data_IF_599513806111
#
_entry.id   IF_599513806111
#
_cell.length_a   1.000
_cell.length_b   1.000
_cell.length_c   1.000
_cell.angle_alpha   90.00
_cell.angle_beta   90.00
_cell.angle_gamma   90.00
#
_symmetry.space_group_name_H-M   'P 1'
#
loop_
_entity.id
_entity.type
_entity.pdbx_description
1 polymer ?
#
# COMPACT_ATOMS: atom_id res chain seq x y z
N UNK A 1 2.48 -16.15 -39.53
CA UNK A 1 1.12 -15.76 -39.13
C UNK A 1 0.31 -16.63 -37.84
N UNK A 2 0.71 -17.03 -36.76
CA UNK A 2 0.24 -18.00 -36.46
C UNK A 2 -0.81 -17.60 -34.70
N UNK A 3 -2.31 -17.33 -35.40
CA UNK A 3 -3.06 -17.27 -34.57
C UNK A 3 -3.07 -18.35 -33.71
N UNK A 4 -2.69 -18.58 -32.56
CA UNK A 4 -2.87 -19.41 -31.66
C UNK A 4 -4.43 -18.86 -31.07
N UNK A 5 -5.39 -19.88 -31.24
CA UNK A 5 -6.53 -20.44 -30.75
C UNK A 5 -6.57 -20.57 -28.95
N UNK A 6 -6.65 -18.93 -28.51
CA UNK A 6 -6.49 -19.12 -26.78
C UNK A 6 -7.77 -19.89 -26.48
N UNK A 7 -7.39 -21.01 -26.21
CA UNK A 7 -8.29 -21.93 -25.52
C UNK A 7 -9.29 -20.96 -24.63
N UNK A 8 -10.46 -21.22 -24.40
CA UNK A 8 -11.58 -20.35 -23.98
C UNK A 8 -11.62 -20.40 -22.66
N UNK A 9 -10.19 -19.82 -21.57
CA UNK A 9 -10.68 -20.24 -20.00
C UNK A 9 -11.81 -20.05 -19.08
N UNK A 10 -12.37 -20.40 -18.59
CA UNK A 10 -13.54 -20.15 -18.29
C UNK A 10 -13.33 -18.92 -16.66
N UNK A 11 -11.63 -18.52 -16.96
CA UNK A 11 -11.61 -17.43 -16.55
C UNK A 11 -10.71 -16.69 -16.99
N UNK A 12 -11.21 -15.28 -17.05
CA UNK A 12 -10.54 -13.68 -17.70
C UNK A 12 -9.17 -14.20 -16.91
N UNK A 13 -8.40 -13.66 -18.03
CA UNK A 13 -6.75 -13.91 -17.17
C UNK A 13 -6.32 -12.99 -16.39
N UNK A 14 -6.84 -11.55 -16.19
CA UNK A 14 -6.88 -10.38 -15.45
C UNK A 14 -6.75 -10.77 -13.39
N UNK A 15 -7.72 -12.09 -13.52
CA UNK A 15 -7.86 -12.49 -12.10
C UNK A 15 -7.16 -13.41 -11.75
N UNK A 16 -6.33 -13.99 -12.70
CA UNK A 16 -4.68 -14.79 -12.02
C UNK A 16 -3.96 -13.87 -11.80
N UNK A 17 -3.64 -11.97 -12.87
CA UNK A 17 -3.07 -11.53 -11.85
C UNK A 17 -3.39 -10.29 -10.66
N UNK A 18 -4.97 -10.53 -10.59
CA UNK A 18 -5.05 -10.53 -9.44
C UNK A 18 -4.48 -11.03 -8.10
N UNK A 19 -5.19 -12.48 -8.12
CA UNK A 19 -4.53 -13.47 -7.02
C UNK A 19 -2.89 -12.98 -6.99
N UNK A 20 -2.10 -13.44 -8.48
CA UNK A 20 -0.67 -12.83 -8.09
C UNK A 20 -0.29 -11.70 -7.13
N UNK A 21 -1.21 -10.29 -7.69
CA UNK A 21 -0.90 -9.06 -6.68
C UNK A 21 -0.96 -9.19 -5.71
N UNK A 22 -2.54 -10.07 -4.99
CA UNK A 22 -3.13 -10.41 -4.10
C UNK A 22 -2.13 -10.75 -2.88
N UNK A 23 -0.93 -12.31 -3.09
CA UNK A 23 -0.10 -12.96 -3.24
C UNK A 23 1.30 -12.13 -2.80
N UNK A 24 1.61 -11.31 -3.85
CA UNK A 24 2.93 -10.63 -3.51
C UNK A 24 2.52 -9.13 -2.19
N UNK A 25 1.60 -8.96 -2.65
CA UNK A 25 1.50 -8.18 -1.58
C UNK A 25 1.34 -8.36 0.18
N UNK A 26 0.47 -9.59 -0.04
CA UNK A 26 0.72 -10.14 1.44
C UNK A 26 2.85 -10.68 1.70
N UNK A 27 3.08 -11.40 0.89
CA UNK A 27 4.79 -11.45 1.20
C UNK A 27 5.37 -10.36 1.63
N UNK A 28 5.26 -9.17 0.41
CA UNK A 28 6.30 -7.95 0.93
C UNK A 28 5.51 -7.67 2.20
N UNK A 29 4.38 -7.50 2.42
CA UNK A 29 4.15 -6.09 3.89
C UNK A 29 4.24 -7.24 4.73
N UNK A 30 3.77 -8.53 4.29
CA UNK A 30 3.97 -9.60 5.74
C UNK A 30 5.82 -9.35 6.16
N UNK A 31 6.28 -9.48 5.34
CA UNK A 31 8.00 -9.09 5.71
C UNK A 31 8.32 -8.27 6.13
N UNK A 32 7.82 -6.84 5.31
CA UNK A 32 7.99 -5.30 6.13
C UNK A 32 7.41 -5.28 7.77
N UNK A 33 6.36 -5.72 7.63
CA UNK A 33 5.13 -5.36 8.86
C UNK A 33 6.32 -7.13 9.93
N UNK A 34 6.79 -7.48 9.67
CA UNK A 34 7.77 -8.05 10.86
C UNK A 34 9.00 -7.79 11.43
N UNK A 35 9.31 -6.59 11.07
CA UNK A 35 10.73 -6.21 10.98
C UNK A 35 10.64 -5.99 12.96
N UNK A 36 9.34 -5.36 13.01
CA UNK A 36 9.18 -5.24 14.66
C UNK A 36 9.92 -6.12 15.80
N UNK A 37 9.70 -7.67 15.22
CA UNK A 37 10.00 -8.68 15.57
C UNK A 37 11.67 -9.01 16.18
N UNK A 38 12.06 -8.71 15.41
CA UNK A 38 13.20 -8.63 15.39
C UNK A 38 14.16 -7.95 16.26
N UNK A 39 13.56 -6.30 16.50
CA UNK A 39 14.26 -5.50 17.36
C UNK A 39 15.00 -5.78 18.38
N UNK A 40 14.05 -6.66 19.31
CA UNK A 40 14.41 -6.96 20.42
C UNK A 40 15.53 -7.92 20.22
N UNK A 41 15.34 -9.03 19.76
CA UNK A 41 16.58 -9.92 19.29
C UNK A 41 17.98 -9.72 18.96
N UNK A 42 18.04 -8.06 18.06
CA UNK A 42 18.84 -8.07 18.02
C UNK A 42 19.80 -7.17 18.63
N UNK A 43 18.55 -6.17 19.73
CA UNK A 43 18.99 -5.50 20.30
C UNK A 43 20.70 -6.30 21.39
N UNK A 44 19.21 -7.26 21.99
CA UNK A 44 19.74 -8.35 23.06
C UNK A 44 21.38 -9.31 22.68
N UNK A 45 21.52 -9.53 20.92
CA UNK A 45 22.18 -10.37 20.66
C UNK A 45 23.49 -9.62 20.21
N UNK A 46 23.25 -8.65 19.55
CA UNK A 46 24.05 -7.88 19.45
C UNK A 46 24.73 -6.59 19.89
N UNK A 47 23.90 -6.17 20.89
CA UNK A 47 24.35 -4.66 21.76
C UNK A 47 23.72 -3.31 21.24
N UNK A 48 23.12 -3.27 20.03
CA UNK A 48 22.73 -2.25 19.47
C UNK A 48 21.76 -1.84 20.08
N UNK A 49 21.58 -0.56 20.16
CA UNK A 49 20.33 0.64 20.58
C UNK A 49 19.12 0.29 19.55
N UNK A 50 18.29 0.55 20.45
CA UNK A 50 16.77 0.38 19.73
C UNK A 50 16.91 1.72 18.43
N UNK A 51 17.46 2.68 18.87
CA UNK A 51 17.55 3.87 17.83
C UNK A 51 18.60 3.25 16.22
N UNK A 52 19.25 2.61 16.69
CA UNK A 52 20.39 2.04 15.63
C UNK A 52 19.45 0.98 14.91
N UNK A 53 18.68 0.54 15.30
CA UNK A 53 17.73 -1.18 14.52
C UNK A 53 16.64 0.05 13.68
N UNK A 54 16.09 0.72 14.45
CA UNK A 54 15.07 1.50 13.74
C UNK A 54 15.23 2.59 12.73
N UNK A 55 16.59 3.09 12.87
CA UNK A 55 17.18 3.72 11.76
C UNK A 55 17.02 2.51 10.72
N UNK A 56 17.41 1.67 10.58
CA UNK A 56 17.53 0.45 9.42
C UNK A 56 15.72 0.67 8.94
N UNK A 57 15.00 0.74 9.49
CA UNK A 57 13.29 0.83 8.68
C UNK A 57 13.20 2.42 7.94
N UNK A 58 13.67 3.22 9.17
CA UNK A 58 13.42 4.88 8.19
C UNK A 58 14.44 4.41 6.63
N UNK A 59 15.41 3.74 6.74
CA UNK A 59 16.42 4.02 5.44
C UNK A 59 15.46 3.20 4.51
N UNK A 60 15.27 1.93 5.13
CA UNK A 60 14.18 0.78 4.37
C UNK A 60 12.69 2.11 3.23
N UNK A 61 12.83 2.68 4.17
CA UNK A 61 11.43 3.29 3.72
C UNK A 61 11.19 4.69 2.80
N UNK A 62 12.37 5.94 2.84
CA UNK A 62 13.04 6.59 2.57
C UNK A 62 13.31 5.46 0.75
N UNK A 63 13.90 4.58 0.73
CA UNK A 63 14.83 3.78 -0.66
C UNK A 63 13.07 3.59 -1.20
N UNK A 64 12.74 2.79 -0.46
CA UNK A 64 11.23 2.27 -0.74
C UNK A 64 10.40 3.13 -1.51
N UNK A 65 10.32 4.42 -1.31
CA UNK A 65 9.66 5.46 -1.23
C UNK A 65 10.10 5.95 -2.62
N UNK A 66 11.52 6.31 -2.86
CA UNK A 66 12.58 6.58 -4.23
C UNK A 66 12.04 5.56 -5.09
N UNK A 67 12.39 4.44 -5.01
CA UNK A 67 12.47 2.99 -5.98
C UNK A 67 10.98 3.11 -6.25
N UNK A 68 9.54 3.59 -5.90
CA UNK A 68 8.41 3.42 -6.48
C UNK A 68 8.63 4.15 -7.27
N UNK A 69 9.67 5.15 -7.39
CA UNK A 69 9.79 6.29 -8.94
C UNK A 69 10.75 5.38 -9.82
N UNK A 70 11.34 4.92 -9.46
CA UNK A 70 11.88 3.57 -10.38
C UNK A 70 11.08 2.53 -10.88
N UNK A 71 10.42 1.65 -10.30
CA UNK A 71 9.32 0.45 -10.59
C UNK A 71 8.36 1.10 -11.25
N UNK A 72 7.97 2.29 -11.23
CA UNK A 72 7.00 3.20 -11.95
C UNK A 72 7.16 3.20 -13.61
N UNK A 73 8.56 3.98 -13.70
CA UNK A 73 9.24 3.95 -14.92
C UNK A 73 9.25 2.83 -15.79
N UNK A 74 10.30 1.77 -15.07
CA UNK A 74 10.46 1.02 -15.69
C UNK A 74 9.12 -0.40 -16.09
N UNK A 75 8.19 -0.23 -15.25
CA UNK A 75 6.97 -0.66 -15.79
C UNK A 75 6.16 -0.29 -16.87
N UNK A 76 6.61 1.09 -17.64
CA UNK A 76 6.24 1.34 -18.95
C UNK A 76 7.43 0.75 -19.63
N UNK A 77 8.36 0.24 -19.18
CA UNK A 77 9.08 -0.15 -20.39
C UNK A 77 9.61 -1.79 -20.63
N UNK A 78 9.11 -2.32 -19.43
CA UNK A 78 9.66 -3.98 -18.83
C UNK A 78 8.60 -4.53 -18.23
N UNK A 79 8.21 -5.88 -18.81
CA UNK A 79 7.30 -6.69 -18.24
C UNK A 79 7.26 -6.91 -17.14
N UNK A 80 5.99 -6.77 -16.00
CA UNK A 80 5.64 -7.20 -14.92
C UNK A 80 6.78 -8.05 -13.95
N UNK A 81 6.54 -9.10 -14.97
CA UNK A 81 7.17 -10.07 -14.27
C UNK A 81 8.29 -10.29 -13.91
N UNK A 82 9.22 -9.61 -14.64
CA UNK A 82 10.98 -9.19 -14.89
C UNK A 82 10.91 -8.11 -13.51
N UNK A 83 10.29 -6.97 -13.43
CA UNK A 83 10.68 -5.85 -12.39
C UNK A 83 9.99 -6.89 -11.02
N UNK A 84 9.31 -7.85 -11.00
CA UNK A 84 8.73 -8.48 -9.45
C UNK A 84 9.80 -9.14 -9.45
N UNK A 85 10.69 -10.16 -10.22
CA UNK A 85 11.46 -11.35 -9.74
C UNK A 85 12.54 -10.80 -9.44
N UNK A 86 13.20 -8.95 -10.12
CA UNK A 86 14.48 -8.81 -9.92
C UNK A 86 13.99 -7.71 -8.27
N UNK A 87 12.86 -7.37 -8.32
CA UNK A 87 12.67 -7.43 -6.34
C UNK A 87 12.59 -8.59 -5.57
N UNK A 88 12.31 -9.35 -6.52
CA UNK A 88 12.08 -10.54 -5.26
C UNK A 88 13.30 -11.25 -4.91
N UNK A 89 14.44 -11.47 -6.04
CA UNK A 89 15.58 -11.58 -5.67
C UNK A 89 16.37 -10.73 -4.87
N UNK A 90 16.48 -9.31 -4.98
CA UNK A 90 17.25 -8.40 -4.13
C UNK A 90 16.36 -7.84 -2.61
N UNK A 91 15.31 -8.47 -2.79
CA UNK A 91 14.67 -8.02 -1.42
C UNK A 91 15.30 -9.49 -0.66
N UNK A 92 14.64 -10.41 -1.12
CA UNK A 92 15.72 -11.90 -0.95
C UNK A 92 16.82 -11.60 -0.01
N UNK A 93 17.89 -11.06 -0.80
CA UNK A 93 19.32 -11.05 -0.65
C UNK A 93 19.20 -10.07 0.48
N UNK A 94 18.46 -8.83 0.45
CA UNK A 94 18.60 -8.16 1.60
C UNK A 94 18.13 -8.46 2.86
N UNK A 95 17.47 -9.43 3.21
CA UNK A 95 16.92 -10.64 4.13
C UNK A 95 17.75 -11.61 4.57
N UNK A 96 18.48 -12.69 3.40
CA UNK A 96 19.51 -13.17 3.92
C UNK A 96 20.97 -12.73 4.21
N UNK A 97 21.26 -11.36 3.77
CA UNK A 97 22.90 -10.70 4.09
C UNK A 97 22.48 -10.17 5.91
N UNK A 98 20.88 -9.60 6.23
CA UNK A 98 20.91 -9.34 7.48
C UNK A 98 20.85 -10.47 8.59
N UNK A 99 21.23 -11.63 8.04
CA UNK A 99 20.96 -13.12 8.96
C UNK A 99 22.72 -13.34 9.39
N UNK A 100 23.64 -12.28 8.30
CA UNK A 100 25.29 -12.49 8.65
C UNK A 100 25.52 -11.32 9.30
N UNK A 101 25.08 -9.83 9.48
CA UNK A 101 25.06 -9.03 9.58
C UNK A 101 25.99 -8.49 11.06
N UNK A 102 27.17 -8.19 10.84
CA UNK A 102 27.52 -8.04 12.32
C UNK A 102 27.46 -6.14 12.56
N UNK A 103 28.11 -5.75 11.97
CA UNK A 103 27.83 -4.50 11.69
C UNK A 103 26.60 -3.29 11.64
N UNK A 104 26.16 -2.42 12.15
CA UNK A 104 25.02 -1.77 11.65
C UNK A 104 25.21 -0.97 10.48
N UNK A 105 26.13 -0.89 9.84
CA UNK A 105 26.28 -0.09 8.64
C UNK A 105 25.50 -1.87 7.40
N UNK A 106 26.17 -2.62 7.55
CA UNK A 106 25.85 -3.69 6.94
C UNK A 106 24.47 -4.18 7.19
N UNK A 107 24.00 -3.78 7.93
CA UNK A 107 22.51 -4.31 8.59
C UNK A 107 21.67 -2.89 7.90
N UNK A 108 22.09 -1.58 7.93
CA UNK A 108 21.35 -0.40 7.16
C UNK A 108 21.60 -0.74 5.50
N UNK A 109 22.62 -1.55 4.83
CA UNK A 109 22.71 -2.05 3.43
C UNK A 109 22.04 -3.08 3.17
N UNK A 110 22.19 -3.72 3.87
CA UNK A 110 21.17 -5.25 3.79
C UNK A 110 19.71 -4.41 3.64
N UNK A 111 19.25 -4.40 5.24
CA UNK A 111 17.64 -3.89 5.46
C UNK A 111 16.89 -2.81 4.64
N UNK A 112 17.90 -1.69 4.96
CA UNK A 112 17.59 -0.35 4.67
C UNK A 112 17.81 -0.37 2.89
N UNK A 113 18.90 -0.53 2.39
CA UNK A 113 18.74 -0.50 0.83
C UNK A 113 18.60 -1.08 -0.02
N UNK A 114 18.77 -2.65 0.22
CA UNK A 114 18.72 -3.85 -0.55
C UNK A 114 17.08 -4.33 -0.59
N UNK A 115 16.57 -4.37 0.70
CA UNK A 115 15.05 -4.65 1.06
C UNK A 115 14.50 -3.62 0.69
N UNK A 116 15.01 -2.47 0.55
CA UNK A 116 13.75 -1.20 0.48
C UNK A 116 14.06 -1.22 -0.89
N UNK A 117 14.86 -1.05 -1.45
CA UNK A 117 14.68 -1.36 -3.02
C UNK A 117 13.64 -2.62 -3.51
N UNK A 118 14.26 -3.59 -3.65
CA UNK A 118 13.47 -4.23 -3.65
C UNK A 118 12.21 -4.53 -3.35
N UNK A 119 11.61 -4.67 -2.19
CA UNK A 119 10.43 -4.05 -1.76
C UNK A 119 9.66 -2.90 -2.69
N UNK A 120 10.18 -2.29 -3.45
CA UNK A 120 9.52 -1.22 -4.04
C UNK A 120 9.23 -2.08 -5.34
N UNK A 121 10.01 -2.34 -6.04
CA UNK A 121 9.94 -3.21 -6.91
C UNK A 121 8.97 -4.17 -7.15
N UNK A 122 8.75 -5.22 -6.30
CA UNK A 122 7.75 -6.27 -5.95
C UNK A 122 6.60 -5.69 -5.02
N UNK A 123 6.57 -4.05 -5.35
CA UNK A 123 5.90 -3.40 -4.16
C UNK A 123 4.38 -2.68 -4.48
N UNK A 124 3.29 -1.84 -4.06
CA UNK A 124 2.43 -1.46 -4.57
C UNK A 124 1.84 -0.74 -6.35
N UNK A 125 3.59 -0.38 -6.45
CA UNK A 125 3.73 0.34 -7.59
C UNK A 125 3.39 -0.19 -8.74
N UNK A 126 4.11 -1.44 -8.85
CA UNK A 126 4.33 -2.43 -9.77
C UNK A 126 3.12 -3.58 -9.84
N UNK A 127 2.69 -3.95 -8.32
CA UNK A 127 1.55 -4.80 -8.91
C UNK A 127 0.48 -4.06 -9.57
N UNK A 128 -0.22 -2.80 -8.66
CA UNK A 128 -1.48 -2.61 -8.80
C UNK A 128 -1.76 -1.53 -9.85
N UNK A 129 -0.66 -0.96 -10.47
CA UNK A 129 -0.51 -0.53 -11.71
C UNK A 129 -0.49 -1.73 -12.76
N UNK A 130 -0.08 -3.19 -12.56
CA UNK A 130 0.00 -3.95 -13.57
C UNK A 130 -1.57 -4.31 -13.44
N UNK A 131 -2.37 -4.88 -12.44
CA UNK A 131 -3.62 -5.05 -12.25
C UNK A 131 -4.91 -3.67 -13.03
N UNK A 132 -4.25 -2.03 -12.93
CA UNK A 132 -5.27 -1.76 -13.34
C UNK A 132 -5.18 -1.50 -14.75
N UNK A 133 -3.96 -2.21 -15.44
CA UNK A 133 -4.16 -1.99 -16.63
C UNK A 133 -5.35 -3.32 -17.80
N UNK A 134 -5.62 -4.54 -16.51
CA UNK A 134 -6.75 -5.35 -16.88
C UNK A 134 -8.03 -4.89 -16.71
N UNK A 135 -8.05 -4.08 -15.98
CA UNK A 135 -9.44 -4.37 -15.68
C UNK A 135 -9.65 -2.18 -15.70
N UNK A 136 -11.04 -2.02 -16.33
CA UNK A 136 -11.44 -0.58 -16.67
C UNK A 136 -12.77 -0.52 -15.35
N UNK A 137 -13.93 -1.32 -15.68
CA UNK A 137 -15.32 -1.39 -14.99
C UNK A 137 -15.01 -1.92 -13.59
N UNK A 138 -14.21 -3.13 -13.65
CA UNK A 138 -14.10 -3.69 -12.44
C UNK A 138 -12.49 -3.36 -11.36
N UNK A 139 -12.05 -2.01 -11.93
CA UNK A 139 -10.80 -1.65 -11.45
C UNK A 139 -10.43 -1.86 -10.28
N UNK A 140 -11.93 -1.02 -9.49
CA UNK A 140 -11.92 -0.97 -8.40
C UNK A 140 -12.00 -2.25 -7.31
N UNK A 141 -12.42 -2.75 -8.04
CA UNK A 141 -12.54 -4.18 -7.37
C UNK A 141 -11.38 -5.05 -7.39
N UNK A 142 -10.96 -5.17 -8.55
CA UNK A 142 -9.93 -5.68 -9.02
C UNK A 142 -8.16 -5.21 -8.32
N UNK A 143 -8.11 -4.18 -7.78
CA UNK A 143 -7.23 -3.49 -6.84
C UNK A 143 -7.63 -3.26 -5.58
N UNK A 144 -9.09 -3.59 -5.20
CA UNK A 144 -9.30 -3.76 -3.66
C UNK A 144 -9.07 -5.10 -3.35
N UNK A 145 -9.27 -6.11 -4.17
CA UNK A 145 -8.88 -8.09 -3.43
C UNK A 145 -7.20 -7.71 -3.86
N UNK A 146 -6.64 -7.05 -4.59
CA UNK A 146 -4.85 -7.37 -4.82
C UNK A 146 -4.80 -6.62 -3.29
N UNK A 147 -4.95 -5.42 -3.02
CA UNK A 147 -4.89 -5.04 -1.62
C UNK A 147 -4.71 -5.43 -0.63
N UNK A 148 -5.93 -6.29 -0.39
CA UNK A 148 -6.26 -7.16 1.02
C UNK A 148 -4.79 -8.20 1.23
N UNK A 149 -4.20 -8.00 0.20
CA UNK A 149 -2.96 -8.95 0.41
C UNK A 149 -2.15 -8.54 1.69
N UNK A 150 -2.14 -6.88 1.56
CA UNK A 150 -1.25 -6.52 2.93
C UNK A 150 -1.31 -6.73 4.39
N UNK A 151 -2.67 -6.61 4.67
CA UNK A 151 -3.54 -7.33 5.69
C UNK A 151 -3.35 -8.77 6.32
N UNK A 152 -3.53 -9.58 4.82
CA UNK A 152 -3.34 -10.88 5.11
C UNK A 152 -1.86 -11.51 5.07
N UNK A 153 -1.21 -11.00 4.25
CA UNK A 153 0.23 -10.79 4.48
C UNK A 153 0.85 -10.62 5.88
N UNK A 154 0.73 -9.68 6.44
CA UNK A 154 0.66 -8.78 8.03
C UNK A 154 0.29 -10.59 8.94
N UNK A 155 -0.87 -10.77 8.78
CA UNK A 155 -1.86 -11.95 9.89
C UNK A 155 -1.44 -13.34 9.71
N UNK A 156 -0.21 -13.74 8.50
CA UNK A 156 0.25 -14.94 8.37
C UNK A 156 1.86 -15.10 8.58
N UNK A 157 2.07 -13.75 7.57
CA UNK A 157 3.71 -14.03 7.59
C UNK A 157 4.36 -13.54 8.95
N UNK A 158 3.69 -12.64 9.64
CA UNK A 158 4.49 -12.11 10.86
C UNK A 158 4.12 -13.15 12.21
N UNK A 159 2.76 -13.08 12.32
CA UNK A 159 3.21 -14.66 13.47
C UNK A 159 4.14 -16.02 13.03
N UNK A 160 3.99 -16.25 11.73
CA UNK A 160 4.98 -17.70 11.63
C UNK A 160 6.43 -16.82 11.69
N UNK A 161 6.56 -15.77 11.57
CA UNK A 161 8.21 -15.06 11.30
C UNK A 161 8.44 -15.09 13.04
N UNK A 162 7.24 -14.59 14.10
CA UNK A 162 7.26 -14.77 15.63
C UNK A 162 7.53 -16.35 15.97
N UNK A 163 7.21 -17.09 15.32
CA UNK A 163 7.30 -18.58 15.83
C UNK A 163 8.84 -19.24 15.47
N UNK A 164 8.82 -19.01 14.21
CA UNK A 164 10.67 -19.19 13.54
C UNK A 164 11.34 -18.86 15.13
N UNK A 165 11.38 -17.54 15.06
CA UNK A 165 12.50 -16.58 16.13
C UNK A 165 12.24 -17.35 17.57
N UNK A 166 10.70 -17.73 17.75
CA UNK A 166 11.04 -18.21 19.32
C UNK A 166 11.54 -19.89 19.77
N UNK A 167 11.43 -20.32 18.27
CA UNK A 167 11.81 -22.10 18.43
C UNK A 167 13.37 -22.21 18.46
N UNK A 168 13.81 -21.15 17.12
CA UNK A 168 15.05 -20.91 16.17
C UNK A 168 16.22 -19.91 16.56
N UNK A 169 16.22 -19.18 16.06
CA UNK A 169 16.71 -18.11 15.94
C UNK A 169 16.47 -16.79 15.40
N UNK A 170 16.99 -15.38 15.49
CA UNK A 170 16.57 -14.37 14.97
C UNK A 170 16.97 -14.42 13.17
N UNK A 171 18.32 -15.05 13.02
CA UNK A 171 18.88 -15.59 11.94
C UNK A 171 18.05 -16.89 10.92
N UNK A 172 17.47 -17.56 11.73
CA UNK A 172 16.14 -18.48 10.69
C UNK A 172 15.27 -17.57 10.61
N UNK A 173 14.73 -16.79 11.57
CA UNK A 173 13.66 -15.74 11.10
C UNK A 173 13.54 -14.78 9.46
N UNK A 174 15.44 -13.98 9.44
CA UNK A 174 14.90 -13.64 8.13
C UNK A 174 15.59 -14.43 7.20
N UNK A 175 16.18 -15.47 7.55
CA UNK A 175 15.94 -16.87 6.28
C UNK A 175 15.14 -17.13 5.97
N UNK A 176 14.01 -17.31 6.64
CA UNK A 176 12.95 -17.61 6.49
C UNK A 176 11.84 -16.47 5.75
N UNK A 177 12.08 -15.32 6.24
CA UNK A 177 11.65 -14.55 5.16
C UNK A 177 12.21 -14.37 3.92
N UNK A 178 13.35 -14.10 3.78
CA UNK A 178 14.37 -13.99 2.46
C UNK A 178 13.64 -15.43 1.51
N UNK A 179 13.89 -16.54 1.93
CA UNK A 179 13.22 -17.73 1.03
C UNK A 179 11.76 -17.61 1.00
N UNK A 180 10.97 -17.18 1.71
CA UNK A 180 9.45 -16.83 1.35
C UNK A 180 9.32 -15.64 0.55
N UNK A 181 10.26 -14.43 0.67
CA UNK A 181 10.27 -13.85 -0.82
C UNK A 181 10.51 -14.36 -1.54
N UNK A 182 11.89 -15.34 -1.71
CA UNK A 182 12.69 -15.66 -3.26
C UNK A 182 12.22 -16.67 -4.07
N UNK A 183 11.53 -17.20 -3.17
CA UNK A 183 10.91 -18.76 -4.20
C UNK A 183 9.46 -18.60 -4.73
N UNK A 184 8.31 -18.17 -3.47
CA UNK A 184 6.96 -17.69 -3.90
C UNK A 184 7.31 -16.25 -4.93
N UNK A 185 7.99 -15.36 -4.76
CA UNK A 185 7.75 -14.02 -5.64
C UNK A 185 8.29 -14.71 -6.78
N UNK A 186 9.15 -15.13 -6.97
CA UNK A 186 9.84 -15.11 -8.61
C UNK A 186 8.46 -16.56 -9.24
N UNK A 187 7.91 -17.61 -8.63
CA UNK A 187 7.01 -18.00 -8.95
C UNK A 187 5.97 -17.12 -9.47
N UNK A 188 5.14 -16.69 -8.93
CA UNK A 188 3.69 -15.72 -8.62
C UNK A 188 4.00 -14.49 -9.89
N UNK A 189 5.74 -14.50 -10.03
CA UNK A 189 6.18 -13.44 -10.63
C UNK A 189 6.17 -13.72 -12.01
N UNK A 190 6.61 -14.98 -12.71
CA UNK A 190 6.66 -15.83 -13.72
C UNK A 190 5.48 -16.20 -14.23
N UNK A 191 4.62 -17.01 -13.23
CA UNK A 191 3.00 -18.12 -13.64
C UNK A 191 2.09 -16.69 -13.69
N UNK A 192 1.87 -15.65 -12.28
CA UNK A 192 0.79 -15.35 -12.63
C UNK A 192 0.95 -13.83 -13.42
N UNK A 193 2.24 -13.33 -13.34
CA UNK A 193 2.08 -11.74 -13.40
C UNK A 193 2.91 -11.60 -15.16
N UNK A 194 3.26 -12.88 -16.13
CA UNK A 194 4.05 -12.81 -17.43
C UNK A 194 2.97 -12.24 -18.48
N UNK A 195 1.88 -11.50 -18.44
CA UNK A 195 1.21 -10.83 -19.12
C UNK A 195 1.00 -9.77 -18.79
N UNK A 196 1.28 -8.57 -19.72
CA UNK A 196 1.50 -7.14 -19.68
C UNK A 196 0.35 -6.71 -19.71
N UNK A 197 -0.12 -6.74 -20.77
CA UNK A 197 -2.08 -5.98 -21.11
C UNK A 197 -2.86 -6.72 -21.96
N UNK A 198 -4.35 -6.77 -21.43
CA UNK A 198 -4.90 -7.77 -22.63
C UNK A 198 -5.12 -7.06 -24.05
N UNK A 199 -4.38 -6.04 -24.37
CA UNK A 199 -4.48 -5.60 -25.96
C UNK A 199 -3.41 -6.86 -26.63
N UNK A 200 -2.41 -6.66 -25.87
CA UNK A 200 -1.49 -7.45 -26.74
C UNK A 200 -1.28 -8.85 -27.14
N UNK A 201 -3.06 -9.42 -26.46
CA UNK A 201 -3.25 -10.98 -26.52
C UNK A 201 -4.62 -10.99 -27.01
N UNK A 202 -4.78 -10.02 -27.84
CA UNK A 202 -6.25 -9.91 -28.56
C UNK A 202 -7.52 -9.69 -27.65
N UNK A 203 -7.32 -9.69 -26.18
CA UNK A 203 -8.28 -9.60 -25.15
C UNK A 203 -8.65 -7.85 -25.25
N UNK A 204 -9.79 -7.33 -24.73
CA UNK A 204 -10.46 -6.59 -24.10
C UNK A 204 -10.33 -6.84 -22.63
N UNK A 205 -10.13 -5.36 -21.83
CA UNK A 205 -10.52 -5.03 -20.32
C UNK A 205 -11.63 -5.51 -20.19
N UNK A 206 -11.19 -6.07 -19.01
CA UNK A 206 -12.32 -7.22 -17.91
C UNK A 206 -13.29 -8.33 -18.59
N UNK A 207 -12.08 -9.12 -19.76
CA UNK A 207 -12.63 -9.64 -20.71
C UNK A 207 -14.00 -9.31 -20.99
N UNK A 208 -14.55 -8.68 -21.80
CA UNK A 208 -15.51 -8.03 -22.62
C UNK A 208 -15.02 -8.74 -23.75
N UNK A 209 -16.38 -9.47 -24.63
CA UNK A 209 -16.62 -9.78 -25.80
C UNK A 209 -16.46 -9.08 -26.83
N UNK A 210 -15.27 -8.89 -28.05
CA UNK A 210 -15.53 -7.95 -28.84
C UNK A 210 -16.47 -7.46 -29.90
N UNK A 211 -17.74 -8.61 -29.90
CA UNK A 211 -18.67 -8.49 -30.63
C UNK A 211 -20.39 -7.98 -29.70
N UNK A 212 -19.92 -8.51 -28.20
CA UNK A 212 -21.18 -8.02 -27.71
C UNK A 212 -21.54 -6.36 -26.98
N UNK A 213 -20.50 -5.38 -27.61
CA UNK A 213 -20.47 -4.27 -27.28
C UNK A 213 -20.70 -3.07 -28.33
N UNK A 214 -22.35 -2.97 -28.94
CA UNK A 214 -22.86 -1.79 -29.52
C UNK A 214 -21.82 -0.18 -28.80
N UNK A 215 -21.18 0.51 -29.22
CA UNK A 215 -21.37 2.08 -28.56
C UNK A 215 -22.07 2.56 -27.72
N UNK A 216 -22.53 2.24 -26.69
CA UNK A 216 -23.26 3.35 -25.61
C UNK A 216 -22.71 4.56 -25.83
N UNK A 217 -22.90 5.25 -26.18
CA UNK A 217 -22.32 7.38 -26.10
C UNK A 217 -21.75 7.52 -25.01
N UNK A 218 -21.56 6.38 -23.51
CA UNK A 218 -20.92 6.72 -22.37
C UNK A 218 -19.46 6.46 -22.67
N UNK A 219 -19.03 5.17 -23.59
CA UNK A 219 -18.10 4.79 -23.75
C UNK A 219 -17.08 5.60 -25.21
N UNK A 220 -17.01 7.04 -25.08
CA UNK A 220 -15.99 7.20 -25.68
C UNK A 220 -14.58 6.84 -26.35
N UNK A 221 -14.43 6.38 -27.42
CA UNK A 221 -13.17 5.98 -27.74
C UNK A 221 -11.75 7.26 -26.91
N UNK A 222 -11.20 6.59 -25.83
CA UNK A 222 -10.28 7.39 -25.32
C UNK A 222 -9.33 7.53 -26.13
N UNK A 223 -8.82 8.41 -27.64
CA UNK A 223 -7.65 8.82 -28.38
C UNK A 223 -6.41 8.76 -27.24
N UNK A 224 -5.64 7.30 -27.91
CA UNK A 224 -4.14 7.29 -26.99
C UNK A 224 -3.70 9.06 -26.90
N UNK A 225 -4.21 9.15 -25.71
CA UNK A 225 -3.21 10.88 -25.21
C UNK A 225 -1.92 10.65 -25.04
N UNK A 226 -1.33 11.14 -25.81
CA UNK A 226 0.69 10.60 -25.74
C UNK A 226 0.53 10.39 -24.42
N UNK A 227 1.48 9.67 -23.90
CA UNK A 227 2.15 9.23 -22.76
C UNK A 227 2.45 11.02 -22.10
N UNK A 228 1.40 11.44 -20.77
CA UNK A 228 1.83 12.48 -19.81
C UNK A 228 3.21 12.30 -19.71
N UNK A 229 4.04 13.24 -20.10
CA UNK A 229 5.64 13.64 -19.42
C UNK A 229 5.16 14.24 -17.80
N UNK A 230 6.17 12.86 -17.18
CA UNK A 230 6.46 13.63 -15.79
C UNK A 230 6.35 15.36 -15.32
N UNK A 231 6.84 15.48 -16.43
CA UNK A 231 7.34 17.41 -16.50
C UNK A 231 5.31 17.90 -16.23
N UNK A 232 4.47 16.95 -17.20
CA UNK A 232 3.66 18.00 -17.96
C UNK A 232 2.55 17.43 -16.67
N UNK A 233 2.56 16.57 -15.99
CA UNK A 233 1.83 16.03 -14.87
C UNK A 233 1.75 17.03 -13.72
N UNK A 234 3.75 17.18 -13.20
CA UNK A 234 3.48 17.90 -11.85
C UNK A 234 2.96 19.63 -12.31
N UNK A 235 2.54 19.74 -14.08
CA UNK A 235 1.95 21.21 -13.84
C UNK A 235 0.43 21.15 -12.98
N UNK A 236 0.02 19.51 -13.33
CA UNK A 236 -1.29 19.43 -13.09
C UNK A 236 -2.21 19.89 -11.59
N UNK A 237 -2.81 20.35 -11.70
CA UNK A 237 -3.60 21.48 -9.80
C UNK A 237 -4.20 19.54 -9.15
N UNK A 238 -4.58 18.73 -10.57
CA UNK A 238 -5.09 17.23 -10.06
C UNK A 238 -3.79 16.43 -9.31
N UNK A 239 -2.85 16.54 -9.91
CA UNK A 239 -2.16 15.83 -9.32
C UNK A 239 -1.75 15.81 -8.14
N UNK A 240 -1.33 17.44 -7.62
CA UNK A 240 -0.97 18.08 -6.05
C UNK A 240 -2.43 17.81 -5.02
N UNK A 241 -3.39 18.36 -5.80
CA UNK A 241 -4.58 17.75 -4.90
C UNK A 241 -4.72 16.42 -4.49
N UNK A 242 -4.43 15.25 -5.24
CA UNK A 242 -4.52 14.08 -4.84
C UNK A 242 -3.32 13.56 -3.77
N UNK A 243 -2.05 14.40 -4.03
CA UNK A 243 -1.09 14.16 -3.53
C UNK A 243 -1.17 14.62 -1.96
N UNK A 244 -1.55 15.87 -2.27
CA UNK A 244 -1.66 16.73 -0.70
C UNK A 244 -3.02 15.93 -0.20
N UNK A 245 -4.19 15.57 -0.39
CA UNK A 245 -5.28 14.98 0.25
C UNK A 245 -5.15 14.12 0.62
N UNK A 246 -4.33 12.91 -0.21
CA UNK A 246 -3.89 11.40 -0.02
C UNK A 246 -2.89 11.65 0.99
N UNK A 247 -1.89 12.36 0.76
CA UNK A 247 -0.61 12.32 1.87
C UNK A 247 -1.18 12.66 3.68
N UNK A 248 -2.25 13.84 3.45
CA UNK A 248 -2.47 14.09 4.67
C UNK A 248 -3.53 13.01 5.70
N UNK A 249 -4.26 12.38 4.24
CA UNK A 249 -4.97 10.94 5.23
C UNK A 249 -3.79 10.01 5.82
N UNK A 250 -3.31 10.02 5.05
CA UNK A 250 -1.71 9.09 5.06
C UNK A 250 -1.14 9.13 6.39
N UNK A 251 -1.06 10.43 6.63
CA UNK A 251 0.23 11.15 7.62
C UNK A 251 -0.92 11.24 9.09
N UNK A 252 -2.31 11.42 8.78
CA UNK A 252 -3.24 11.10 10.01
C UNK A 252 -3.75 9.79 10.48
N UNK A 253 -3.28 8.57 9.55
CA UNK A 253 -3.30 7.05 9.63
C UNK A 253 -2.14 6.50 10.53
N UNK A 254 -0.83 7.29 10.35
CA UNK A 254 0.03 6.68 10.73
C UNK A 254 0.95 7.31 12.09
N UNK A 255 0.02 8.65 12.59
CA UNK A 255 0.48 9.32 13.84
C UNK A 255 -0.58 8.22 14.25
N UNK A 256 -2.03 8.07 14.06
CA UNK A 256 -2.91 6.92 14.88
C UNK A 256 -2.20 5.85 15.06
N UNK A 257 -1.65 4.99 14.08
CA UNK A 257 -1.03 3.90 14.67
C UNK A 257 0.29 3.68 15.39
N UNK A 258 1.16 4.65 15.39
CA UNK A 258 2.37 4.81 16.30
C UNK A 258 1.36 5.42 17.95
N UNK A 259 0.90 6.29 17.57
CA UNK A 259 0.07 7.00 18.91
C UNK A 259 -0.73 6.89 19.84
N UNK A 260 -1.84 5.80 19.60
CA UNK A 260 -3.02 5.48 19.85
C UNK A 260 -2.66 4.58 20.63
N UNK A 261 -2.08 3.34 20.68
CA UNK A 261 -1.27 2.45 21.97
C UNK A 261 -0.75 2.87 22.97
N UNK A 262 -0.05 4.19 23.27
CA UNK A 262 0.40 5.00 24.20
C UNK A 262 -0.93 6.02 24.97
N UNK A 263 -1.76 5.95 23.83
CA UNK A 263 -3.14 7.11 24.40
C UNK A 263 -3.73 6.52 25.40
N UNK A 264 -4.31 4.94 24.70
CA UNK A 264 -5.16 4.04 25.49
C UNK A 264 -4.42 3.68 26.80
N UNK A 265 -3.07 3.38 27.08
CA UNK A 265 -2.52 3.72 28.11
C UNK A 265 -2.92 4.29 29.22
N UNK A 266 -2.63 5.47 28.91
CA UNK A 266 -2.35 7.02 29.62
C UNK A 266 -3.79 6.72 30.33
N UNK A 267 -5.19 6.55 29.05
CA UNK A 267 -6.56 6.77 29.98
C UNK A 267 -6.48 5.50 30.47
N UNK A 268 -6.20 4.76 31.08
CA UNK A 268 -6.36 3.25 32.02
C UNK A 268 -6.66 2.18 31.51
N UNK A 269 -6.52 1.87 30.16
CA UNK A 269 -6.71 0.62 29.64
C UNK A 269 -5.77 -0.33 29.45
N UNK A 270 -5.80 -1.60 29.67
CA UNK A 270 -4.45 -2.57 29.90
C UNK A 270 -3.25 -2.10 28.31
N UNK A 271 -2.07 -3.03 28.30
CA UNK A 271 -1.31 -2.76 27.48
C UNK A 271 -1.41 -3.80 26.33
N UNK A 272 -2.52 -4.88 27.01
CA UNK A 272 -2.30 -6.43 25.94
C UNK A 272 -4.03 -5.69 25.01
N UNK A 273 -4.90 -5.07 25.77
CA UNK A 273 -6.05 -4.51 25.42
C UNK A 273 -5.80 -3.24 23.83
N UNK A 274 -4.81 -2.50 24.37
CA UNK A 274 -3.79 -1.55 23.46
C UNK A 274 -3.44 -1.98 22.62
N UNK A 275 -2.76 -2.91 22.72
CA UNK A 275 -1.90 -3.49 21.61
C UNK A 275 -3.05 -4.29 20.37
N UNK A 276 -3.81 -5.05 21.40
CA UNK A 276 -5.07 -5.80 20.67
C UNK A 276 -5.74 -4.82 19.05
N UNK A 277 -6.16 -3.58 19.57
CA UNK A 277 -6.37 -2.51 18.90
C UNK A 277 -5.93 -2.48 17.83
N UNK A 278 -4.65 -2.61 17.96
CA UNK A 278 -4.00 -2.77 16.28
C UNK A 278 -4.18 -3.47 15.30
N UNK A 279 -4.41 -4.84 16.18
CA UNK A 279 -4.73 -6.10 15.28
C UNK A 279 -6.26 -5.75 14.60
N UNK A 280 -6.99 -5.22 15.68
CA UNK A 280 -8.58 -5.20 14.96
C UNK A 280 -9.00 -4.03 13.94
N UNK A 281 -8.09 -2.92 13.52
CA UNK A 281 -7.82 -1.94 13.03
C UNK A 281 -7.37 -2.68 12.01
N UNK A 282 -6.16 -3.35 11.97
CA UNK A 282 -6.11 -4.38 10.65
C UNK A 282 -6.92 -4.99 10.15
N UNK A 283 -7.44 -5.91 10.82
CA UNK A 283 -8.62 -6.88 10.49
C UNK A 283 -9.88 -5.87 9.89
N UNK A 284 -10.56 -4.88 10.35
CA UNK A 284 -11.46 -3.50 9.70
C UNK A 284 -10.88 -2.94 8.93
N UNK A 285 -9.49 -2.97 8.31
CA UNK A 285 -8.91 -2.53 7.08
C UNK A 285 -9.25 -3.35 6.22
N UNK A 286 -8.80 -4.66 5.88
CA UNK A 286 -8.87 -5.73 5.45
C UNK A 286 -10.62 -5.45 4.50
N UNK A 287 -11.48 -5.37 5.39
CA UNK A 287 -12.58 -5.10 5.16
C UNK A 287 -13.31 -4.15 4.27
N UNK A 288 -12.41 -2.87 4.81
CA UNK A 288 -12.35 -1.49 4.18
C UNK A 288 -11.65 -1.40 2.70
N UNK A 289 -10.79 -2.25 2.65
CA UNK A 289 -9.51 -2.32 0.91
C UNK A 289 -11.05 -2.80 0.01
N UNK A 290 -11.77 -4.14 0.68
CA UNK A 290 -12.54 -4.68 -0.32
C UNK A 290 -13.55 -3.82 -0.44
N UNK A 291 -14.04 -3.42 0.51
CA UNK A 291 -15.69 -2.29 0.07
C UNK A 291 -15.11 -1.03 0.08
N UNK A 292 -14.44 -0.50 -0.26
CA UNK A 292 -13.77 0.73 -1.12
C UNK A 292 -13.47 0.76 -2.20
N UNK A 293 -12.70 -0.15 -2.50
CA UNK A 293 -12.27 -0.75 -4.21
C UNK A 293 -14.12 -0.93 -5.01
N UNK A 294 -14.89 -1.74 -4.21
CA UNK A 294 -15.30 -2.18 -4.94
C UNK A 294 -16.62 -0.60 -5.22
N UNK A 295 -17.04 -0.27 -4.13
CA UNK A 295 -18.20 1.40 -3.90
C UNK A 295 -17.62 2.04 -5.26
N UNK A 296 -16.17 1.99 -5.15
CA UNK A 296 -15.27 3.04 -6.10
C UNK A 296 -15.81 2.88 -7.73
N UNK A 297 -16.20 1.59 -7.73
CA UNK A 297 -16.47 1.27 -9.37
C UNK A 297 -18.37 1.55 -9.30
N UNK A 298 -18.84 1.71 -8.15
CA UNK A 298 -20.22 1.80 -8.18
C UNK A 298 -20.23 3.61 -8.11
N UNK A 299 -19.82 4.31 -7.25
CA UNK A 299 -20.26 5.72 -7.33
C UNK A 299 -19.80 6.86 -8.56
N UNK A 300 -19.36 5.79 -9.64
CA UNK A 300 -19.31 6.46 -11.11
C UNK A 300 -18.14 7.62 -10.67
N UNK A 301 -17.64 7.98 -9.64
CA UNK A 301 -16.18 8.95 -9.16
C UNK A 301 -15.60 8.70 -7.99
N UNK A 302 -14.51 7.79 -7.83
CA UNK A 302 -14.04 7.32 -7.04
C UNK A 302 -13.32 8.35 -5.82
N UNK A 303 -13.18 9.36 -6.42
CA UNK A 303 -12.81 10.34 -5.35
C UNK A 303 -14.06 10.44 -4.30
N UNK A 304 -15.45 9.96 -4.32
CA UNK A 304 -16.30 10.13 -3.37
C UNK A 304 -16.18 8.93 -2.47
N UNK A 305 -15.63 7.74 -3.13
CA UNK A 305 -15.27 6.19 -2.41
C UNK A 305 -14.03 6.90 -0.92
N UNK A 306 -13.32 7.66 -1.67
CA UNK A 306 -11.77 8.32 -0.65
C UNK A 306 -12.00 9.09 0.19
N UNK A 307 -13.25 9.94 -0.08
CA UNK A 307 -13.82 10.93 0.88
C UNK A 307 -14.75 10.22 2.08
N UNK A 308 -15.45 9.23 1.73
CA UNK A 308 -16.03 8.71 2.47
C UNK A 308 -15.04 7.46 3.54
N UNK A 309 -13.97 6.86 3.05
CA UNK A 309 -13.48 6.49 3.68
C UNK A 309 -12.52 7.19 5.07
N UNK A 310 -12.20 8.23 4.51
CA UNK A 310 -11.75 9.53 5.04
C UNK A 310 -12.51 9.74 6.30
N UNK A 311 -13.91 10.24 6.24
CA UNK A 311 -14.57 10.59 6.47
C UNK A 311 -15.12 9.73 7.73
N UNK A 312 -14.88 8.26 7.53
CA UNK A 312 -15.13 7.24 8.57
C UNK A 312 -13.44 7.06 9.82
N UNK A 313 -12.28 7.22 9.12
CA UNK A 313 -11.52 7.92 9.32
C UNK A 313 -11.61 8.94 10.95
N UNK A 314 -12.25 10.05 10.52
CA UNK A 314 -12.68 11.23 11.21
C UNK A 314 -13.85 10.57 12.24
N UNK A 315 -14.83 10.06 11.86
CA UNK A 315 -15.82 9.11 13.18
C UNK A 315 -15.30 8.59 14.34
N UNK A 316 -13.82 7.49 13.35
CA UNK A 316 -13.43 6.59 14.23
C UNK A 316 -12.33 7.81 15.23
N UNK A 317 -11.45 8.69 14.57
CA UNK A 317 -11.06 9.88 15.62
C UNK A 317 -11.64 10.52 16.86
N UNK A 318 -13.19 10.95 16.54
CA UNK A 318 -13.96 11.02 17.32
C UNK A 318 -14.02 10.61 18.52
N UNK A 319 -14.67 9.28 18.11
CA UNK A 319 -14.87 7.78 18.95
C UNK A 319 -13.66 7.90 19.82
N UNK A 320 -12.05 7.73 19.34
CA UNK A 320 -10.70 7.56 19.79
C UNK A 320 -10.65 8.93 20.68
N UNK A 321 -11.11 10.07 20.29
CA UNK A 321 -10.87 11.03 21.68
C UNK A 321 -11.90 11.04 23.19
N UNK A 322 -12.88 10.25 23.02
CA UNK A 322 -13.79 10.10 23.73
C UNK A 322 -13.45 8.59 24.47
N UNK A 323 -12.14 7.79 23.85
CA UNK A 323 -11.92 6.22 24.18
C UNK A 323 -11.87 6.47 26.34
N UNK A 324 -12.60 6.00 26.95
CA UNK A 324 -12.01 5.35 28.46
C UNK A 324 -12.64 4.18 28.63
N UNK A 325 -12.53 3.05 27.57
CA UNK A 325 -13.02 1.77 28.09
C UNK A 325 -12.48 0.57 26.79
N UNK A 326 -12.38 -0.59 27.08
CA UNK A 326 -11.90 -1.62 25.82
C UNK A 326 -12.92 -1.50 24.75
N UNK A 327 -13.96 -1.24 25.00
CA UNK A 327 -15.20 -1.03 23.93
C UNK A 327 -15.38 -0.20 23.21
N UNK A 328 -14.95 0.92 23.29
CA UNK A 328 -14.88 1.72 22.97
C UNK A 328 -13.45 2.09 21.90
N UNK A 329 -12.41 1.84 22.83
CA UNK A 329 -11.54 1.76 21.64
C UNK A 329 -11.50 0.47 20.77
N UNK A 330 -11.98 -1.01 20.79
CA UNK A 330 -12.46 -1.50 19.63
C UNK A 330 -13.55 -1.28 19.00
N UNK A 331 -14.52 -0.21 19.57
CA UNK A 331 -14.90 0.34 18.41
C UNK A 331 -14.43 1.58 17.46
N UNK A 332 -13.67 2.28 17.99
CA UNK A 332 -12.43 3.23 17.12
C UNK A 332 -11.56 2.49 16.54
N UNK A 333 -11.40 1.27 16.94
CA UNK A 333 -10.42 0.36 15.99
C UNK A 333 -11.26 -0.24 14.69
N UNK A 334 -12.91 -0.64 14.67
CA UNK A 334 -13.57 -1.10 13.47
C UNK A 334 -13.72 -0.03 12.56
N UNK A 335 -13.89 1.42 13.52
CA UNK A 335 -14.58 2.22 12.29
C UNK A 335 -13.22 3.35 11.80
N UNK A 336 -12.20 3.05 12.73
CA UNK A 336 -11.22 3.75 11.96
C UNK A 336 -9.82 2.70 10.96
N UNK A 337 -10.23 1.90 11.27
CA UNK A 337 -9.91 0.80 10.66
C UNK A 337 -10.20 0.24 9.23
N UNK A 338 -12.03 0.51 9.16
CA UNK A 338 -12.48 0.24 8.19
C UNK A 338 -12.22 1.08 6.94
N UNK A 339 -12.40 2.78 7.71
CA UNK A 339 -12.08 3.81 6.75
C UNK A 339 -10.54 3.50 6.31
N UNK A 340 -9.31 3.18 7.00
CA UNK A 340 -7.78 3.37 6.97
C UNK A 340 -7.63 2.28 5.62
N UNK A 341 -8.69 1.49 5.31
CA UNK A 341 -9.39 0.42 4.08
C UNK A 341 -9.27 1.06 2.74
N UNK A 342 -9.66 2.24 2.53
CA UNK A 342 -9.44 3.23 1.51
C UNK A 342 -8.28 3.85 1.25
N UNK A 343 -7.20 3.56 1.97
CA UNK A 343 -5.67 4.38 1.46
C UNK A 343 -4.77 3.44 0.61
N UNK A 344 -4.93 2.14 0.56
CA UNK A 344 -4.12 1.30 -0.51
C UNK A 344 -5.01 1.26 -1.63
N UNK A 345 -5.84 1.07 -1.68
CA UNK A 345 -6.57 0.73 -3.40
C UNK A 345 -6.95 2.08 -4.01
N UNK A 346 -8.00 3.02 -3.41
CA UNK A 346 -8.10 4.28 -4.24
C UNK A 346 -6.85 5.24 -4.38
N UNK A 347 -5.82 5.36 -4.40
CA UNK A 347 -4.65 6.36 -4.55
C UNK A 347 -4.43 5.89 -6.31
N UNK A 348 -4.22 4.76 -6.66
CA UNK A 348 -3.97 4.20 -8.18
C UNK A 348 -5.16 4.03 -9.17
N UNK A 349 -6.80 3.76 -8.18
CA UNK A 349 -7.57 3.59 -8.87
C UNK A 349 -7.72 5.70 -9.54
N UNK A 350 -7.71 6.83 -8.12
CA UNK A 350 -8.25 7.58 -8.42
C UNK A 350 -7.03 8.10 -9.51
N UNK A 351 -5.71 7.96 -9.60
CA UNK A 351 -4.83 8.01 -10.72
C UNK A 351 -4.95 7.78 -11.43
N UNK A 352 -5.32 6.29 -11.75
CA UNK A 352 -6.08 6.05 -13.25
C UNK A 352 -6.70 6.92 -13.82
N UNK A 353 -8.16 6.79 -12.85
CA UNK A 353 -9.29 7.40 -13.75
C UNK A 353 -8.70 9.10 -14.03
N UNK A 354 -7.87 10.38 -13.24
CA UNK A 354 -7.55 11.44 -13.53
C UNK A 354 -6.79 11.37 -14.57
N UNK A 355 -5.41 10.87 -14.94
CA UNK A 355 -4.21 10.55 -15.33
C UNK A 355 -4.16 9.43 -17.00
N UNK A 356 -5.07 8.86 -16.69
CA UNK A 356 -4.97 7.49 -18.04
C UNK A 356 -3.89 6.08 -17.20
N UNK A 357 -4.33 5.36 -17.92
CA UNK A 357 -3.82 3.78 -17.73
C UNK A 357 -2.32 3.73 -18.46
N UNK A 358 -2.12 4.56 -19.51
CA UNK A 358 -1.04 4.12 -20.08
C UNK A 358 0.18 4.62 -19.14
N UNK A 359 0.35 5.79 -18.67
CA UNK A 359 1.53 6.15 -17.53
C UNK A 359 1.20 6.29 -15.98
N UNK A 360 0.38 4.72 -16.10
CA UNK A 360 0.18 4.95 -14.15
C UNK A 360 1.21 4.41 -13.51
N UNK A 361 2.10 3.86 -14.24
CA UNK A 361 3.49 3.32 -13.37
C UNK A 361 4.02 4.91 -12.92
N UNK A 362 4.35 5.76 -13.81
CA UNK A 362 5.26 6.79 -13.28
C UNK A 362 4.01 7.52 -12.39
N UNK A 363 3.15 8.07 -12.50
CA UNK A 363 2.37 8.73 -12.07
C UNK A 363 2.05 8.45 -10.59
N UNK A 364 2.03 6.85 -10.44
CA UNK A 364 1.42 6.26 -9.27
C UNK A 364 2.87 6.56 -8.38
N UNK A 365 4.19 5.78 -8.78
CA UNK A 365 5.38 5.89 -8.54
C UNK A 365 5.59 7.50 -7.63
N UNK A 366 5.29 8.34 -8.54
CA UNK A 366 5.83 9.65 -7.95
C UNK A 366 4.74 10.30 -6.71
N UNK A 367 3.42 9.88 -6.92
CA UNK A 367 2.26 9.92 -6.15
C UNK A 367 2.83 8.81 -4.36
N UNK A 368 3.12 7.82 -4.59
CA UNK A 368 3.01 7.47 -3.48
C UNK A 368 4.84 7.81 -2.62
N UNK A 369 5.60 8.96 -3.44
CA UNK A 369 6.64 9.66 -2.58
C UNK A 369 6.27 10.30 -2.37
N UNK A 370 5.09 11.03 -2.89
CA UNK A 370 4.70 12.71 -1.93
C UNK A 370 3.77 11.86 -0.91
N UNK A 371 3.14 10.96 -0.78
CA UNK A 371 1.95 10.41 -0.26
C UNK A 371 2.38 9.30 1.30
N UNK A 372 3.34 8.37 0.70
CA UNK A 372 3.80 7.47 1.33
C UNK A 372 5.39 7.84 2.18
N UNK A 373 6.16 8.55 1.31
CA UNK A 373 7.70 9.52 1.04
C UNK A 373 7.53 10.42 2.35
N UNK A 374 6.85 11.35 1.52
CA UNK A 374 6.54 12.73 2.73
C UNK A 374 5.45 12.86 4.03
N UNK A 375 4.19 12.50 3.93
CA UNK A 375 2.84 12.17 4.53
C UNK A 375 3.27 10.94 5.18
N UNK A 376 3.09 10.02 4.60
CA UNK A 376 3.21 8.93 6.36
C UNK A 376 4.48 9.12 7.39
N UNK A 377 6.12 9.46 6.71
CA UNK A 377 6.82 10.09 7.57
C UNK A 377 6.75 10.90 8.90
N UNK A 378 5.64 12.10 7.82
CA UNK A 378 5.39 13.34 8.80
C UNK A 378 4.61 12.77 10.51
N UNK A 379 3.50 11.83 9.88
CA UNK A 379 2.85 11.13 10.63
C UNK A 379 3.20 11.33 12.43
N UNK A 380 3.56 10.40 12.44
CA UNK A 380 4.30 10.43 14.42
C UNK A 380 5.33 11.26 14.41
N UNK A 381 6.23 11.87 13.59
CA UNK A 381 6.59 12.92 13.65
C UNK A 381 5.96 13.77 14.41
N UNK A 382 5.26 14.38 14.09
CA UNK A 382 3.94 15.56 14.47
C UNK A 382 3.35 15.37 15.63
N UNK A 383 2.47 13.87 15.32
CA UNK A 383 1.76 12.87 16.96
C UNK A 383 3.04 13.77 18.29
N UNK A 384 4.19 13.17 17.79
CA UNK A 384 5.00 13.01 18.95
C UNK A 384 5.08 14.51 19.25
N UNK A 385 5.79 15.51 18.33
CA UNK A 385 5.34 16.62 18.94
C UNK A 385 4.70 17.44 19.87
N UNK A 386 3.71 16.99 19.32
CA UNK A 386 2.47 17.91 19.82
C UNK A 386 2.28 17.11 20.83
N UNK A 387 2.60 16.15 21.53
CA UNK A 387 3.07 15.49 22.52
C UNK A 387 3.51 16.52 23.36
N UNK A 388 4.70 16.11 22.95
CA UNK A 388 5.70 16.86 23.69
C UNK A 388 5.56 18.60 24.11
N UNK A 389 5.15 19.12 23.32
CA UNK A 389 5.00 20.19 23.01
C UNK A 389 3.31 20.85 24.34
N UNK A 390 2.81 19.56 23.91
CA UNK A 390 1.48 20.10 25.10
C UNK A 390 1.21 18.80 26.38
N UNK A 391 2.00 18.34 26.69
CA UNK A 391 1.65 17.31 27.50
C UNK A 391 0.61 16.03 27.58
N UNK A 392 -0.04 16.03 26.34
CA UNK A 392 -0.95 15.42 25.83
C UNK A 392 -1.31 14.96 24.69
N UNK A 393 -1.64 13.63 24.21
CA UNK A 393 -2.46 13.35 22.92
C UNK A 393 -3.63 14.24 22.47
N UNK A 394 -4.06 14.42 23.41
CA UNK A 394 -5.77 14.87 23.02
C UNK A 394 -5.57 16.44 21.82
N UNK A 395 -4.37 17.23 21.96
CA UNK A 395 -4.43 18.10 20.80
C UNK A 395 -3.58 17.08 19.75
N UNK A 396 -2.77 15.84 19.14
CA UNK A 396 -2.62 15.55 18.55
C UNK A 396 -3.99 14.93 17.74
N UNK A 397 -4.71 14.06 18.87
CA UNK A 397 -6.27 13.93 18.44
C UNK A 397 -7.01 14.96 17.56
N UNK A 398 -6.93 16.37 17.85
CA UNK A 398 -7.69 17.09 17.31
C UNK A 398 -7.12 17.80 16.27
N UNK A 399 -5.97 17.57 16.19
CA UNK A 399 -5.05 18.03 14.71
C UNK A 399 -5.49 17.04 13.65
N UNK A 400 -5.40 15.37 14.35
CA UNK A 400 -5.40 14.67 13.41
C UNK A 400 -7.05 14.43 12.62
N UNK A 401 -8.08 15.00 13.59
CA UNK A 401 -9.23 15.41 13.19
C UNK A 401 -9.44 16.04 11.60
N UNK A 402 -8.94 17.65 12.13
CA UNK A 402 -8.69 18.72 11.27
C UNK A 402 -7.87 18.45 9.98
N UNK A 403 -6.78 17.31 10.58
CA UNK A 403 -6.07 17.07 8.68
C UNK A 403 -7.04 16.15 7.81
N UNK A 404 -8.37 15.24 8.56
CA UNK A 404 -8.89 14.17 7.78
C UNK A 404 -10.02 14.87 7.26
N UNK A 405 -10.34 15.99 8.12
CA UNK A 405 -11.63 16.93 7.85
C UNK A 405 -10.89 17.39 6.21
N UNK A 406 -9.72 18.45 6.51
CA UNK A 406 -8.97 18.79 4.81
C UNK A 406 -8.75 17.98 3.93
N UNK A 407 -8.02 16.95 4.32
CA UNK A 407 -8.20 16.02 3.51
C UNK A 407 -9.41 15.87 2.64
N UNK A 408 -10.83 15.28 3.14
CA UNK A 408 -11.77 14.79 2.52
C UNK A 408 -12.43 16.24 1.65
N UNK A 409 -12.12 17.75 2.35
CA UNK A 409 -12.49 18.70 1.41
C UNK A 409 -11.66 18.99 0.65
N UNK A 410 -10.40 18.54 0.36
CA UNK A 410 -9.24 18.22 -0.35
C UNK A 410 -9.97 17.29 -2.26
N UNK A 411 -9.98 16.19 -1.43
CA UNK A 411 -10.54 15.44 -2.62
C UNK A 411 -11.59 15.65 -2.94
N UNK A 412 -12.67 16.16 -2.77
CA UNK A 412 -13.78 16.25 -2.78
C UNK A 412 -13.88 17.34 -3.83
N UNK A 413 -12.87 18.32 -3.87
CA UNK A 413 -12.72 19.74 -4.26
C UNK A 413 -11.33 18.99 -6.12
N UNK A 414 -11.55 18.12 -6.01
CA UNK A 414 -10.76 17.66 -7.57
C UNK A 414 -11.86 17.42 -8.77
N UNK A 415 -11.71 18.15 -9.68
CA UNK A 415 -12.19 17.75 -10.76
C UNK A 415 -11.81 17.13 -11.30
N UNK A 416 -13.39 16.44 -12.39
CA UNK A 416 -12.55 15.23 -13.54
C UNK A 416 -12.10 16.07 -14.44
N UNK A 417 -11.65 15.13 -15.64
CA UNK A 417 -11.02 15.70 -16.88
C UNK A 417 -12.51 16.36 -17.77
N UNK A 418 -12.40 16.89 -18.21
CA UNK A 418 -13.25 17.47 -18.82
C UNK A 418 -13.10 16.79 -20.33
N UNK A 419 -13.83 16.09 -21.24
CA UNK A 419 -13.51 15.43 -22.29
C UNK A 419 -13.30 16.33 -23.58
N UNK A 420 -13.43 17.50 -23.21
CA UNK A 420 -13.37 18.44 -24.17
C UNK A 420 -11.79 19.36 -23.94
N UNK A 421 -10.66 19.11 -24.73
CA UNK A 421 -9.82 19.93 -25.31
C UNK A 421 -8.75 19.28 -25.74
#
# INVERSE_FOLDING_TARGET
MNTRHIEKTRLFWGWYIVAGAFLLMALNYGARYSFGIFVQPLTADRGWSRSVVSLAASINLLVYALGGISSGRLLDRVAPRWIVTAGAVVSAAGFLLCAGAETPLEFYFAYGVLYGLGSSWMGTVTVTSSVGKWFVRKRGLAIGISSMGVSFGTLTLTPATAYILQHFSWKAGFLFIGFSLLIPGILIAQLLMRRTVPEAYGLKPDGEDPEATQPTAASSPAFPAPPASAKSIRKDSRFWILALSHGTAVMAALMAFVHQVPYAIDNGISRIAAATSLGAIGLAGLLGQFFFGWVSDRIGDPKYSAALGYAFMAAGTIILLQTRTVEMLLAYSAVFGFGYGCLGPLLPIIAADRFGRQSIGAIYGMLTFFVVGLGGSLGPLVGGWVYDASGSYRAAWWLNLALLVAATGGIVSMKRRHANA
#
